data_IF_261965970400
#
_entry.id   IF_261965970400
#
_cell.length_a   1.000
_cell.length_b   1.000
_cell.length_c   1.000
_cell.angle_alpha   90.00
_cell.angle_beta   90.00
_cell.angle_gamma   90.00
#
_symmetry.space_group_name_H-M   'P 1'
#
loop_
_entity.id
_entity.type
_entity.pdbx_description
1 polymer ?
#
# COMPACT_ATOMS: atom_id res chain seq x y z
N UNK A 1 7.29 -13.75 -23.88
CA UNK A 1 6.53 -13.06 -23.13
C UNK A 1 6.91 -13.58 -22.18
N UNK A 2 7.76 -12.59 -20.91
CA UNK A 2 8.07 -13.14 -19.83
C UNK A 2 7.26 -13.85 -19.07
N UNK A 3 7.78 -14.55 -18.13
CA UNK A 3 6.74 -15.33 -17.20
C UNK A 3 6.80 -14.45 -16.13
N UNK A 4 5.53 -14.09 -15.24
CA UNK A 4 5.19 -13.13 -14.32
C UNK A 4 4.98 -13.97 -12.99
N UNK A 5 5.17 -13.79 -12.16
CA UNK A 5 5.46 -14.65 -10.48
C UNK A 5 5.41 -13.30 -9.70
N UNK A 6 4.64 -13.93 -8.33
CA UNK A 6 4.10 -13.72 -7.43
C UNK A 6 5.43 -14.18 -6.26
N UNK A 7 6.53 -12.73 -5.81
CA UNK A 7 7.46 -12.63 -5.32
C UNK A 7 7.38 -12.71 -3.79
N UNK A 8 6.61 -12.11 -2.86
CA UNK A 8 6.25 -11.57 -1.76
C UNK A 8 4.55 -11.53 -1.61
N UNK A 9 4.03 -11.92 -0.38
CA UNK A 9 2.37 -11.83 -0.19
C UNK A 9 2.89 -11.04 1.23
N UNK A 10 1.99 -10.52 1.91
CA UNK A 10 1.62 -9.72 3.27
C UNK A 10 0.44 -9.14 3.30
N UNK A 11 -0.04 -9.55 4.32
CA UNK A 11 -1.80 -8.47 4.99
C UNK A 11 -0.80 -8.12 6.51
N UNK A 12 -2.18 -6.71 6.52
CA UNK A 12 -2.53 -6.55 8.28
C UNK A 12 -3.75 -7.22 8.63
N UNK A 13 -3.56 -7.34 9.95
CA UNK A 13 -4.69 -7.99 10.62
C UNK A 13 -6.19 -7.63 10.15
N UNK A 14 -7.04 -8.25 9.77
CA UNK A 14 -8.12 -7.69 9.96
C UNK A 14 -9.15 -7.14 11.40
N UNK A 15 -8.54 -6.00 11.45
CA UNK A 15 -9.95 -5.60 12.25
C UNK A 15 -11.14 -5.27 12.67
N UNK A 16 -12.23 -4.96 13.74
CA UNK A 16 -13.37 -5.44 13.56
C UNK A 16 -13.74 -3.75 13.56
N UNK A 17 -14.75 -3.55 12.95
CA UNK A 17 -15.86 -2.11 12.65
C UNK A 17 -15.31 -1.10 14.84
N UNK A 18 -14.75 -0.10 14.17
CA UNK A 18 -14.86 0.54 15.26
C UNK A 18 -13.55 0.07 16.33
N UNK A 19 -13.01 -0.79 16.03
CA UNK A 19 -12.02 -1.88 16.78
C UNK A 19 -10.18 -1.23 16.75
N UNK A 20 -9.63 -2.24 17.43
CA UNK A 20 -7.90 -1.91 17.45
C UNK A 20 -7.15 -1.34 16.27
N UNK A 21 -7.92 -0.89 14.93
CA UNK A 21 -7.43 -0.59 13.72
C UNK A 21 -8.21 0.70 13.81
N UNK A 22 -9.27 1.14 14.34
CA UNK A 22 -9.64 2.62 13.89
C UNK A 22 -8.90 3.65 14.58
N UNK A 23 -8.03 3.85 14.87
CA UNK A 23 -7.00 4.94 14.73
C UNK A 23 -5.75 5.00 13.90
N UNK A 24 -6.24 4.08 12.87
CA UNK A 24 -4.64 4.31 11.59
C UNK A 24 -5.91 4.53 10.79
N UNK A 25 -5.83 5.53 8.97
CA UNK A 25 -5.93 6.02 8.08
C UNK A 25 -6.04 4.36 7.14
N UNK A 26 -6.71 4.20 6.01
CA UNK A 26 -6.10 3.21 4.81
C UNK A 26 -4.95 3.66 4.48
N UNK A 27 -4.64 4.85 4.33
CA UNK A 27 -3.37 5.16 3.66
C UNK A 27 -2.40 4.43 4.37
N UNK A 28 -2.58 4.54 5.65
CA UNK A 28 -1.15 4.15 6.75
C UNK A 28 -1.32 2.32 6.87
N UNK A 29 -2.35 2.37 7.14
CA UNK A 29 -2.17 0.77 7.12
C UNK A 29 -1.45 -0.12 5.26
N UNK A 30 -2.02 0.81 4.43
CA UNK A 30 -1.28 0.52 2.90
C UNK A 30 -0.10 0.89 2.98
N UNK A 31 0.68 2.09 3.95
CA UNK A 31 2.15 2.31 4.09
C UNK A 31 2.47 0.91 4.90
N UNK A 32 1.90 0.72 6.26
CA UNK A 32 2.33 -0.98 6.94
C UNK A 32 2.43 -2.04 5.84
N UNK A 33 1.78 -2.50 4.91
CA UNK A 33 1.62 -3.14 4.04
C UNK A 33 2.87 -3.52 3.10
N UNK A 34 2.73 -2.20 2.59
CA UNK A 34 4.12 -1.94 1.65
C UNK A 34 5.34 -1.86 2.03
N UNK A 35 5.67 -1.20 3.10
CA UNK A 35 7.34 -1.15 4.09
C UNK A 35 7.38 -3.21 4.10
N UNK A 36 6.65 -3.50 4.49
CA UNK A 36 6.70 -4.83 5.05
C UNK A 36 6.96 -5.87 3.34
N UNK A 37 6.23 -5.34 2.63
CA UNK A 37 5.72 -6.66 1.38
C UNK A 37 7.70 -6.06 0.61
N UNK A 38 8.34 -5.35 0.61
CA UNK A 38 9.58 -5.06 0.16
C UNK A 38 10.59 -5.08 0.73
N UNK A 39 10.95 -5.35 2.23
CA UNK A 39 11.05 -6.14 3.15
C UNK A 39 11.55 -7.40 3.24
N UNK A 40 10.06 -8.27 2.83
CA UNK A 40 10.00 -9.62 2.83
C UNK A 40 10.59 -10.46 1.29
N UNK A 41 10.80 -9.00 0.21
CA UNK A 41 11.03 -9.10 -0.67
C UNK A 41 12.43 -9.21 -1.12
N UNK A 42 12.86 -8.32 -0.02
CA UNK A 42 14.74 -7.85 -0.43
C UNK A 42 14.72 -7.14 -1.52
N UNK A 43 13.17 -6.14 -1.70
CA UNK A 43 13.40 -5.26 -3.08
C UNK A 43 14.06 -3.72 -1.99
N UNK A 44 14.86 -3.19 -2.87
CA UNK A 44 15.26 -1.31 -2.39
C UNK A 44 14.15 -1.04 -3.18
N UNK A 45 13.63 -0.80 -4.34
CA UNK A 45 12.55 -0.12 -5.38
C UNK A 45 11.56 -1.17 -5.87
N UNK A 46 10.84 -0.12 -6.60
CA UNK A 46 9.94 -0.45 -7.43
C UNK A 46 9.67 0.30 -8.42
N UNK A 47 8.69 -0.07 -9.72
CA UNK A 47 8.75 0.68 -11.33
C UNK A 47 6.85 1.36 -10.64
N UNK A 48 6.50 0.63 -10.07
CA UNK A 48 4.97 1.25 -9.92
C UNK A 48 3.98 0.79 -8.63
N UNK A 49 3.62 1.00 -7.91
CA UNK A 49 2.47 0.72 -7.36
C UNK A 49 0.86 1.24 -7.22
N UNK A 50 0.30 0.34 -7.73
CA UNK A 50 -0.90 -0.10 -7.60
C UNK A 50 -1.89 -0.65 -6.74
N UNK A 51 -2.90 0.10 -5.54
CA UNK A 51 -3.47 0.06 -4.67
C UNK A 51 -5.68 0.01 -4.73
N UNK A 52 -5.47 -0.95 -4.53
CA UNK A 52 -6.98 -0.76 -4.43
C UNK A 52 -8.07 -0.21 -3.10
N UNK A 53 -8.49 0.59 -3.27
CA UNK A 53 -9.87 1.98 -2.42
C UNK A 53 -10.51 2.05 -2.32
N UNK A 54 -11.70 1.20 -1.99
CA UNK A 54 -13.25 1.92 -2.27
C UNK A 54 -13.85 3.00 -2.04
N UNK A 55 -13.83 3.53 -0.15
CA UNK A 55 -13.76 4.60 0.20
C UNK A 55 -12.97 5.63 0.61
N UNK A 56 -12.96 6.53 -0.71
CA UNK A 56 -11.70 7.49 -0.60
C UNK A 56 -12.06 8.78 -0.14
N UNK A 57 -13.39 9.10 0.31
CA UNK A 57 -13.77 10.28 0.86
C UNK A 57 -12.98 10.45 2.16
N UNK A 58 -12.45 12.07 1.95
CA UNK A 58 -11.73 12.29 2.83
C UNK A 58 -10.39 11.80 3.11
N UNK A 59 -9.80 11.01 2.51
CA UNK A 59 -8.53 10.15 2.60
C UNK A 59 -7.26 11.44 1.95
N UNK A 60 -8.26 12.45 1.24
CA UNK A 60 -7.10 13.06 0.20
C UNK A 60 -6.94 12.47 -1.16
N UNK A 61 -5.99 13.11 -1.86
CA UNK A 61 -5.55 12.89 -3.38
C UNK A 61 -4.86 11.42 -3.33
N UNK A 62 -5.15 10.67 -4.14
CA UNK A 62 -4.52 9.47 -4.18
C UNK A 62 -4.02 8.58 -3.25
N UNK A 63 -5.23 7.58 -2.72
CA UNK A 63 -4.40 6.86 -1.18
C UNK A 63 -3.45 6.18 -1.77
N UNK A 64 -3.28 5.47 -2.94
CA UNK A 64 -2.15 4.35 -3.02
C UNK A 64 -0.66 5.27 -3.17
N UNK A 65 -0.86 6.75 -3.36
CA UNK A 65 0.46 7.33 -3.43
C UNK A 65 0.39 7.75 -2.21
N UNK A 66 -0.18 8.63 -0.97
CA UNK A 66 0.07 8.19 0.42
C UNK A 66 0.31 7.31 0.94
N UNK A 67 0.22 5.93 0.35
CA UNK A 67 0.45 4.74 1.06
C UNK A 67 2.34 4.29 0.86
N UNK A 68 2.34 4.53 -0.19
CA UNK A 68 3.41 4.67 -0.66
C UNK A 68 4.65 5.90 -0.52
N UNK A 69 4.11 6.73 -0.62
CA UNK A 69 5.50 8.31 0.72
C UNK A 69 5.38 6.97 1.62
N UNK A 70 4.46 7.27 2.41
CA UNK A 70 4.70 6.93 3.89
C UNK A 70 5.02 5.28 4.03
N UNK A 71 5.78 4.18 3.55
CA UNK A 71 6.25 3.55 2.81
C UNK A 71 7.96 3.55 2.56
N UNK A 72 7.94 4.67 2.05
CA UNK A 72 9.62 5.29 2.21
C UNK A 72 10.06 4.78 0.28
N UNK A 73 8.72 4.67 0.11
CA UNK A 73 8.76 4.41 -1.85
C UNK A 73 9.23 6.14 -2.29
N UNK A 74 10.37 6.27 -3.45
CA UNK A 74 10.28 7.45 -3.78
C UNK A 74 9.58 7.93 -4.38
N UNK A 75 9.05 9.29 -4.75
CA UNK A 75 8.27 10.20 -5.35
C UNK A 75 8.03 10.40 -6.96
N UNK A 76 9.42 10.06 -7.25
CA UNK A 76 9.19 9.54 -8.96
C UNK A 76 8.84 8.55 -9.13
N UNK A 77 8.56 7.32 -8.49
CA UNK A 77 7.93 6.15 -8.63
C UNK A 77 6.07 6.07 -8.56
N UNK A 78 5.59 5.93 -9.93
CA UNK A 78 3.85 6.36 -9.98
C UNK A 78 3.14 5.35 -9.17
N UNK A 79 1.94 5.80 -8.44
CA UNK A 79 0.97 5.02 -8.30
C UNK A 79 -0.47 5.62 -8.51
N UNK A 80 -0.99 4.72 -8.14
CA UNK A 80 -2.01 4.95 -8.54
C UNK A 80 -3.45 4.15 -7.74
N UNK A 81 -4.29 4.72 -7.26
CA UNK A 81 -5.85 3.69 -6.55
C UNK A 81 -6.69 3.68 -7.76
N UNK A 82 -7.04 2.49 -7.68
CA UNK A 82 -8.20 1.90 -8.17
C UNK A 82 -9.19 1.59 -7.21
N UNK A 83 -10.45 1.08 -7.68
CA UNK A 83 -11.85 0.85 -6.80
C UNK A 83 -12.25 0.20 -7.81
#
# INVERSE_FOLDING_TARGET
>A
MSEIVIVAGVRTPIGRFQGGLSGLTACQLGSIALKEVLARAGLESVDEVIMGNVVSAGLGQNPARQAAIGAGIPVDVPSFTIN
#
